data_IF_449414880659
#
_entry.id   IF_449414880659
#
_cell.length_a   1.000
_cell.length_b   1.000
_cell.length_c   1.000
_cell.angle_alpha   90.00
_cell.angle_beta   90.00
_cell.angle_gamma   90.00
#
_symmetry.space_group_name_H-M   'P 1'
#
loop_
_entity.id
_entity.type
_entity.pdbx_description
1 polymer ?
#
# COMPACT_ATOMS: atom_id res chain seq x y z
N UNK A 1 15.34 23.72 6.02
CA UNK A 1 14.13 23.34 4.82
C UNK A 1 14.06 22.11 5.08
N UNK A 2 12.90 21.44 5.46
CA UNK A 2 12.43 20.03 5.59
C UNK A 2 11.66 19.88 3.76
N UNK A 3 12.02 19.17 2.86
CA UNK A 3 11.30 19.28 1.56
C UNK A 3 10.74 17.69 2.06
N UNK A 4 9.44 18.34 2.02
CA UNK A 4 8.14 16.88 2.65
C UNK A 4 7.93 16.67 0.75
N UNK A 5 8.97 15.42 0.41
CA UNK A 5 8.23 14.88 -0.82
C UNK A 5 6.97 14.44 -0.18
N UNK A 6 5.82 14.61 -1.08
CA UNK A 6 4.83 14.03 -0.66
C UNK A 6 4.90 13.30 -1.72
N UNK A 7 4.68 11.64 -1.45
CA UNK A 7 4.57 10.35 -2.09
C UNK A 7 3.20 10.44 -3.22
N UNK A 8 3.78 10.86 -4.10
CA UNK A 8 2.72 10.34 -5.18
C UNK A 8 2.52 9.39 -6.13
N UNK A 9 1.52 8.48 -6.32
CA UNK A 9 1.45 7.58 -7.29
C UNK A 9 0.08 8.11 -8.56
N UNK A 10 0.74 7.27 -9.98
CA UNK A 10 0.26 8.01 -10.45
C UNK A 10 -0.07 6.71 -11.69
N UNK A 11 -1.43 6.00 -11.96
CA UNK A 11 -1.57 5.31 -12.69
C UNK A 11 -2.67 5.46 -13.76
N UNK A 12 -2.35 4.90 -15.21
CA UNK A 12 -3.64 5.36 -16.09
C UNK A 12 -4.73 4.88 -15.79
N UNK A 13 -6.00 5.98 -15.93
CA UNK A 13 -7.11 5.96 -15.69
C UNK A 13 -7.61 5.49 -13.74
N UNK A 14 -6.88 6.16 -13.26
CA UNK A 14 -7.01 6.37 -11.52
C UNK A 14 -6.19 7.80 -11.39
N UNK A 15 -7.26 8.22 -10.14
CA UNK A 15 -6.60 9.51 -9.44
C UNK A 15 -5.32 9.15 -9.22
N UNK A 16 -4.57 10.58 -9.36
CA UNK A 16 -3.10 10.94 -8.10
C UNK A 16 -3.98 10.48 -6.79
N UNK A 17 -2.98 9.27 -6.43
CA UNK A 17 -3.05 8.89 -5.02
C UNK A 17 -2.08 9.59 -4.02
N UNK A 18 -1.95 9.24 -3.00
CA UNK A 18 -0.44 9.49 -1.78
C UNK A 18 -1.21 8.30 -1.25
N UNK A 19 0.07 7.19 -0.72
CA UNK A 19 0.11 7.09 0.74
C UNK A 19 -0.13 7.57 1.49
N UNK A 20 -0.73 7.27 3.07
CA UNK A 20 -0.95 7.68 4.08
C UNK A 20 0.64 7.43 4.71
N UNK A 21 1.21 8.03 5.17
CA UNK A 21 2.35 7.85 5.72
C UNK A 21 2.39 7.70 7.07
N UNK A 22 2.72 6.54 7.92
CA UNK A 22 2.98 6.51 9.41
C UNK A 22 1.89 5.89 9.75
N UNK A 23 0.73 5.32 8.94
CA UNK A 23 -0.61 4.86 9.98
C UNK A 23 -0.58 3.39 9.87
N UNK A 24 -1.44 3.03 10.90
CA UNK A 24 -1.50 2.27 11.79
C UNK A 24 -0.83 0.62 11.31
N UNK A 25 -0.32 -0.17 12.21
CA UNK A 25 -0.43 -1.55 12.33
C UNK A 25 -1.87 -2.12 12.01
N UNK A 26 -1.91 -3.62 11.31
CA UNK A 26 -3.06 -4.41 11.43
C UNK A 26 -2.67 -6.13 11.87
N UNK A 27 -2.95 -6.48 12.97
CA UNK A 27 -1.95 -7.38 13.22
C UNK A 27 -0.31 -7.37 13.42
N UNK A 28 0.21 -6.39 14.18
CA UNK A 28 1.89 -6.46 14.46
C UNK A 28 2.40 -5.89 12.40
N UNK A 29 1.25 -5.84 11.64
CA UNK A 29 1.63 -5.54 10.37
C UNK A 29 1.87 -4.52 9.30
N UNK A 30 2.57 -3.98 8.50
CA UNK A 30 2.38 -2.91 7.62
C UNK A 30 0.99 -2.44 7.16
N UNK A 31 0.33 -1.41 7.72
CA UNK A 31 -1.22 -1.75 6.75
C UNK A 31 -1.14 -0.18 6.18
N UNK A 32 -1.46 0.02 4.40
CA UNK A 32 -1.29 1.51 3.86
C UNK A 32 -2.31 1.61 3.31
N UNK A 33 -2.73 2.60 3.40
CA UNK A 33 -3.78 3.53 2.73
C UNK A 33 -3.48 4.00 2.05
N UNK A 34 -4.21 4.45 0.80
CA UNK A 34 -4.10 5.41 -0.70
C UNK A 34 -5.33 6.35 -0.85
N UNK A 35 -4.87 7.43 -0.43
CA UNK A 35 -5.85 8.68 -0.42
C UNK A 35 -5.84 9.12 -1.97
N UNK A 36 -6.73 9.78 -2.17
CA UNK A 36 -6.65 11.00 -3.88
C UNK A 36 -6.04 12.53 -3.15
N UNK A 37 -5.53 12.47 -3.67
CA UNK A 37 -4.48 13.80 -3.47
C UNK A 37 -4.98 14.93 -3.68
N UNK A 38 -6.48 15.20 -4.26
CA UNK A 38 -7.18 16.06 -4.86
C UNK A 38 -8.52 15.42 -4.85
N UNK A 39 -9.40 15.06 -4.10
CA UNK A 39 -10.69 14.49 -3.95
C UNK A 39 -11.98 15.72 -4.39
N UNK A 40 -12.79 14.63 -5.08
CA UNK A 40 -14.13 15.61 -5.93
C UNK A 40 -14.97 16.52 -4.92
N UNK A 41 -14.76 15.73 -3.61
CA UNK A 41 -15.73 16.24 -2.91
C UNK A 41 -15.39 16.61 -1.36
N UNK A 42 -15.78 17.69 -0.91
CA UNK A 42 -15.20 18.17 0.24
C UNK A 42 -15.61 17.34 1.51
N UNK A 43 -16.53 16.42 1.50
CA UNK A 43 -17.54 15.46 2.12
C UNK A 43 -16.77 14.29 2.42
N UNK A 44 -15.72 13.54 0.81
CA UNK A 44 -15.13 12.74 1.01
C UNK A 44 -13.80 12.74 1.72
N UNK A 45 -13.68 11.63 2.67
CA UNK A 45 -12.39 11.79 3.50
C UNK A 45 -11.21 11.32 2.18
N UNK A 46 -11.67 11.49 1.15
CA UNK A 46 -10.41 10.85 0.06
C UNK A 46 -9.98 9.46 0.29
N UNK A 47 -10.15 8.86 0.89
CA UNK A 47 -9.58 7.23 1.03
C UNK A 47 -10.25 6.65 0.05
N UNK A 48 -9.46 6.20 -0.95
CA UNK A 48 -9.55 5.57 -2.33
C UNK A 48 -9.39 3.84 -2.10
N UNK A 49 -8.39 3.36 -1.79
CA UNK A 49 -8.39 1.96 -0.96
C UNK A 49 -7.63 1.98 -0.23
N UNK A 50 -7.39 0.41 0.64
CA UNK A 50 -6.14 -0.10 1.15
C UNK A 50 -6.00 -0.75 0.17
N UNK A 51 -4.41 -0.25 0.27
CA UNK A 51 -3.24 -0.75 -0.83
C UNK A 51 -3.00 -2.45 -0.36
N UNK A 52 -2.50 -2.63 1.04
CA UNK A 52 -2.29 -4.06 1.89
C UNK A 52 -3.68 -4.52 2.27
N UNK A 53 -3.63 -5.89 2.04
CA UNK A 53 -4.75 -6.47 3.23
C UNK A 53 -3.55 -7.56 4.28
N UNK A 54 -4.58 -8.18 5.29
CA UNK A 54 -3.91 -8.63 6.54
C UNK A 54 -4.25 -9.92 6.29
N UNK A 55 -3.21 -11.19 6.28
CA UNK A 55 -3.63 -12.73 5.77
C UNK A 55 -3.09 -13.20 6.96
N UNK A 56 -3.87 -13.28 8.25
CA UNK A 56 -3.18 -13.94 9.43
C UNK A 56 -2.75 -15.18 9.71
N UNK A 57 -3.27 -16.40 8.40
CA UNK A 57 -2.90 -17.22 7.89
C UNK A 57 -1.81 -17.75 6.84
N UNK A 58 -1.08 -16.58 6.76
CA UNK A 58 -0.18 -16.90 5.96
C UNK A 58 1.24 -16.28 6.85
N UNK A 59 2.25 -16.36 6.89
CA UNK A 59 3.29 -16.37 6.43
C UNK A 59 4.30 -15.37 6.23
N UNK A 60 4.86 -13.79 6.32
CA UNK A 60 5.55 -12.59 6.30
C UNK A 60 6.89 -13.07 6.56
N UNK A 61 7.82 -12.68 5.41
CA UNK A 61 9.45 -12.97 5.90
C UNK A 61 10.12 -11.59 6.90
N UNK A 62 9.01 -10.52 7.53
CA UNK A 62 9.59 -10.10 8.34
C UNK A 62 8.17 -9.10 8.67
N UNK A 63 8.75 -7.95 9.27
CA UNK A 63 7.41 -7.25 10.08
C UNK A 63 7.68 -5.80 9.24
N UNK A 64 8.43 -5.13 8.36
CA UNK A 64 8.43 -5.00 7.03
C UNK A 64 7.90 -5.01 5.86
N UNK A 65 7.34 -6.32 5.78
CA UNK A 65 6.72 -7.21 4.79
C UNK A 65 5.01 -6.92 4.72
N UNK A 66 4.14 -6.81 4.00
CA UNK A 66 2.72 -6.72 3.43
C UNK A 66 2.06 -7.56 2.49
N UNK A 67 0.99 -8.05 2.52
CA UNK A 67 0.35 -8.48 1.36
C UNK A 67 -0.05 -7.49 0.75
N UNK A 68 -0.08 -7.37 -0.86
CA UNK A 68 -0.93 -6.60 -2.01
C UNK A 68 -1.92 -7.56 -2.41
N UNK A 69 -3.10 -7.25 -2.73
CA UNK A 69 -4.39 -8.10 -3.33
C UNK A 69 -3.46 -7.43 -4.61
N UNK A 70 -3.53 -8.48 -5.56
CA UNK A 70 -3.34 -8.47 -7.41
C UNK A 70 -4.32 -7.36 -7.72
N UNK A 71 -5.17 -7.66 -7.62
CA UNK A 71 -6.12 -5.96 -8.04
C UNK A 71 -5.68 -4.53 -7.75
N UNK A 72 -4.64 -4.51 -6.96
CA UNK A 72 -3.75 -3.55 -5.95
C UNK A 72 -2.38 -3.24 -6.75
N UNK A 73 -2.50 -4.63 -7.54
CA UNK A 73 -0.68 -4.23 -7.51
C UNK A 73 -0.20 -3.85 -8.71
N UNK A 74 -0.79 -2.63 -9.86
CA UNK A 74 -0.79 -1.25 -10.37
C UNK A 74 -0.10 -0.37 -9.60
N UNK A 75 -0.40 0.09 -8.21
CA UNK A 75 -0.35 1.33 -7.46
C UNK A 75 1.25 0.66 -6.78
N UNK A 76 1.50 -0.78 -6.15
CA UNK A 76 2.55 -1.46 -5.70
C UNK A 76 3.84 -1.11 -7.09
N UNK A 77 3.30 -1.50 -8.25
CA UNK A 77 4.46 -1.16 -9.41
C UNK A 77 5.09 0.28 -9.61
N UNK A 78 3.83 1.15 -9.13
CA UNK A 78 3.89 2.68 -9.15
C UNK A 78 5.40 2.89 -8.18
N UNK A 79 4.74 2.52 -6.72
CA UNK A 79 5.98 2.12 -5.85
C UNK A 79 7.42 1.74 -5.93
N UNK A 80 7.65 0.61 -6.64
CA UNK A 80 8.57 0.07 -6.90
C UNK A 80 8.84 0.96 -7.55
N UNK A 81 8.84 1.60 -8.89
CA UNK A 81 9.35 2.44 -9.81
C UNK A 81 10.33 3.63 -8.76
N UNK A 82 9.72 4.15 -7.76
CA UNK A 82 9.77 5.05 -7.25
C UNK A 82 11.09 4.90 -6.03
N UNK A 83 11.51 3.28 -5.90
CA UNK A 83 12.71 2.37 -4.71
C UNK A 83 11.37 2.55 -3.60
N UNK A 84 10.84 2.89 -3.71
CA UNK A 84 9.56 2.75 -2.31
C UNK A 84 9.20 1.27 -1.51
N UNK A 85 9.23 0.42 -2.67
CA UNK A 85 8.74 -1.06 -2.30
C UNK A 85 9.66 -2.35 -3.09
N UNK A 86 9.49 -3.24 -2.87
CA UNK A 86 9.87 -4.70 -3.63
C UNK A 86 9.09 -5.46 -3.66
N UNK A 87 8.47 -6.27 -5.07
CA UNK A 87 7.96 -7.55 -4.99
C UNK A 87 8.26 -8.89 -4.76
N UNK A 88 7.84 -9.20 -3.70
CA UNK A 88 8.05 -10.70 -3.51
C UNK A 88 7.00 -11.51 -3.97
N UNK A 89 6.98 -12.98 -3.72
CA UNK A 89 6.50 -14.00 -4.17
C UNK A 89 4.79 -13.66 -3.47
N UNK A 90 3.91 -14.63 -4.69
CA UNK A 90 2.22 -14.65 -5.08
C UNK A 90 2.04 -15.51 -3.41
N UNK A 91 1.10 -15.37 -2.59
CA UNK A 91 0.37 -15.99 -1.95
C UNK A 91 -1.18 -15.64 -2.53
N UNK A 92 -2.20 -17.56 -2.47
CA UNK A 92 -3.37 -17.55 -2.53
C UNK A 92 -3.73 -16.97 -1.23
N UNK A 93 -5.64 -16.34 -1.20
CA UNK A 93 -6.13 -16.08 -0.33
C UNK A 93 -7.46 -16.22 -0.05
N UNK A 94 -8.09 -16.07 0.62
CA UNK A 94 -9.56 -15.98 0.41
C UNK A 94 -10.17 -17.68 -0.05
N UNK A 95 -11.49 -17.60 -0.14
CA UNK A 95 -12.52 -19.22 -0.52
C UNK A 95 -12.07 -19.10 -1.93
N UNK A 96 -12.11 -18.31 -2.98
CA UNK A 96 -11.79 -18.08 -4.13
C UNK A 96 -10.69 -18.31 -4.82
N UNK A 97 -9.94 -18.24 -4.07
CA UNK A 97 -8.52 -18.14 -4.85
C UNK A 97 -7.51 -17.07 -4.99
N UNK A 98 -8.38 -16.23 -4.59
CA UNK A 98 -7.63 -14.63 -4.74
C UNK A 98 -6.24 -14.82 -4.54
N UNK A 99 -5.35 -13.89 -5.14
CA UNK A 99 -4.10 -13.54 -5.22
C UNK A 99 -3.90 -12.52 -4.55
N UNK A 100 -2.66 -12.39 -3.62
CA UNK A 100 -1.97 -11.47 -2.85
C UNK A 100 -0.42 -11.65 -3.59
N UNK A 101 0.14 -10.95 -3.40
CA UNK A 101 2.05 -10.56 -3.51
C UNK A 101 2.48 -10.18 -2.31
N UNK A 102 3.43 -10.81 -1.82
CA UNK A 102 4.19 -9.98 -0.76
C UNK A 102 4.98 -8.77 -0.87
N UNK A 103 4.78 -7.76 -0.20
CA UNK A 103 5.37 -6.86 -0.45
C UNK A 103 6.74 -5.82 0.58
N UNK A 104 7.58 -5.85 0.31
CA UNK A 104 8.79 -5.43 1.57
C UNK A 104 8.23 -3.97 1.11
N UNK A 105 7.91 -2.85 2.04
CA UNK A 105 7.83 -1.87 2.15
C UNK A 105 8.69 -1.13 2.60
N UNK A 106 9.43 0.21 1.59
CA UNK A 106 10.43 1.09 2.28
C UNK A 106 9.70 2.05 3.82
N UNK A 107 11.07 2.14 4.32
CA UNK A 107 10.27 2.62 5.76
C UNK A 107 9.67 4.59 5.63
N UNK A 108 9.76 4.99 4.75
CA UNK A 108 9.09 5.58 4.08
C UNK A 108 7.78 5.57 4.66
N UNK A 109 7.11 4.53 3.96
CA UNK A 109 5.20 4.28 3.94
C UNK A 109 4.96 3.88 5.41
N UNK A 110 5.62 3.62 6.53
CA UNK A 110 5.40 2.76 7.76
C UNK A 110 6.00 3.16 8.60
N UNK A 111 6.83 4.60 8.74
CA UNK A 111 7.40 5.18 9.73
C UNK A 111 6.42 5.80 10.64
N UNK A 112 6.44 4.89 12.09
CA UNK A 112 5.65 5.64 12.98
C UNK A 112 6.07 7.09 13.01
N UNK A 113 5.11 8.25 13.12
CA UNK A 113 4.95 9.44 13.58
C UNK A 113 5.15 9.62 14.80
#
# INVERSE_FOLDING_TARGET
MLTFTTIQIRVPGAPALTPALGRYEANGRPAVLLYEVEPEDEFDDGLWCDLTVNLPEQVLPGDDWAFVPADNLKYLRALERQGLAEVGSAARYGSFGQLAVMAHLAPALVARG
#
